data_IF_080213922102
#
_entry.id   IF_080213922102
#
_cell.length_a   1.000
_cell.length_b   1.000
_cell.length_c   1.000
_cell.angle_alpha   90.00
_cell.angle_beta   90.00
_cell.angle_gamma   90.00
#
_symmetry.space_group_name_H-M   'P 1'
#
loop_
_entity.id
_entity.type
_entity.pdbx_description
1 polymer ?
#
# COMPACT_ATOMS: atom_id res chain seq x y z
N UNK A 1 -16.61 -5.69 7.68
CA UNK A 1 -15.46 -4.99 6.96
C UNK A 1 -14.50 -6.12 6.70
N UNK A 2 -14.04 -5.92 5.50
CA UNK A 2 -12.74 -7.18 5.40
C UNK A 2 -11.53 -5.93 6.43
N UNK A 3 -10.96 -6.56 6.74
CA UNK A 3 -10.00 -6.77 7.42
C UNK A 3 -8.70 -5.91 6.85
N UNK A 4 -7.81 -5.09 7.31
CA UNK A 4 -7.03 -4.18 6.96
C UNK A 4 -5.69 -4.98 6.08
N UNK A 5 -5.46 -4.30 4.78
CA UNK A 5 -4.58 -5.10 3.61
C UNK A 5 -3.59 -4.45 3.78
N UNK A 6 -2.34 -5.32 4.17
CA UNK A 6 -1.05 -4.75 4.34
C UNK A 6 -0.62 -5.33 2.80
N UNK A 7 0.56 -4.80 2.58
CA UNK A 7 1.53 -4.80 1.22
C UNK A 7 2.82 -4.73 1.90
N UNK A 8 3.92 -5.42 1.56
CA UNK A 8 5.30 -5.21 1.35
C UNK A 8 5.85 -4.92 -0.01
N UNK A 9 7.02 -4.08 -0.22
CA UNK A 9 7.41 -3.58 -0.72
C UNK A 9 8.76 -4.74 -0.74
N UNK A 10 9.21 -5.36 -2.28
CA UNK A 10 10.02 -6.39 -1.87
C UNK A 10 11.22 -5.97 -2.36
N UNK A 11 11.67 -4.82 -2.78
CA UNK A 11 13.17 -3.91 -3.18
C UNK A 11 13.80 -3.33 -1.61
N UNK A 12 12.92 -2.70 -0.86
CA UNK A 12 13.08 -1.88 0.16
C UNK A 12 12.51 -2.45 1.52
N UNK A 13 11.90 -3.81 1.62
CA UNK A 13 11.20 -4.11 2.82
C UNK A 13 9.96 -3.47 3.72
N UNK A 14 9.53 -2.56 3.27
CA UNK A 14 9.00 -1.20 4.06
C UNK A 14 7.68 -1.98 3.48
N UNK A 15 6.43 -1.71 4.90
CA UNK A 15 5.15 -2.75 5.01
C UNK A 15 4.57 -1.09 4.84
N UNK A 16 3.81 -1.28 3.85
CA UNK A 16 2.36 -0.35 3.82
C UNK A 16 0.95 -1.18 4.38
N UNK A 17 0.17 -0.20 4.72
CA UNK A 17 -0.87 -0.67 5.12
C UNK A 17 -2.23 -0.03 3.85
N UNK A 18 -3.24 -0.96 3.34
CA UNK A 18 -4.71 -0.27 2.54
C UNK A 18 -5.12 0.61 3.38
N UNK A 19 -4.96 2.10 3.24
CA UNK A 19 -5.78 3.18 3.69
C UNK A 19 -6.89 3.67 2.97
N UNK A 20 -7.48 3.45 1.89
CA UNK A 20 -8.56 3.38 0.64
C UNK A 20 -7.85 3.46 -0.48
N UNK A 21 -9.21 3.33 -1.77
CA UNK A 21 -9.29 3.43 -2.85
C UNK A 21 -10.38 4.13 -3.56
N UNK A 22 -10.24 5.20 -4.23
CA UNK A 22 -10.98 5.85 -5.27
C UNK A 22 -10.65 5.84 -6.41
N UNK A 23 -10.96 7.21 -7.51
CA UNK A 23 -11.11 7.04 -8.44
C UNK A 23 -9.47 7.71 -9.33
N UNK A 24 -8.73 7.89 -8.07
CA UNK A 24 -7.65 8.28 -8.30
C UNK A 24 -6.41 7.48 -8.32
N UNK A 25 -7.30 6.35 -7.11
CA UNK A 25 -5.78 5.77 -7.55
C UNK A 25 -6.24 4.69 -5.94
N UNK A 26 -5.31 3.92 -4.94
CA UNK A 26 -4.64 3.21 -3.97
C UNK A 26 -3.92 3.94 -3.38
N UNK A 27 -4.59 4.11 -2.08
CA UNK A 27 -3.59 4.85 -1.10
C UNK A 27 -3.02 3.89 0.04
N UNK A 28 -1.83 4.24 -0.21
CA UNK A 28 -1.16 3.29 0.51
C UNK A 28 -0.15 4.44 1.80
N UNK A 29 -0.31 3.96 3.37
CA UNK A 29 0.43 4.22 4.52
C UNK A 29 1.61 3.55 4.77
N UNK A 30 2.89 3.76 4.74
CA UNK A 30 4.01 3.21 5.43
C UNK A 30 3.10 3.14 6.76
N UNK A 31 3.74 1.87 7.16
CA UNK A 31 3.11 1.09 8.81
C UNK A 31 4.44 2.00 9.74
N UNK A 32 5.44 2.45 9.28
CA UNK A 32 6.12 3.19 10.34
C UNK A 32 6.22 4.72 10.23
N UNK A 33 5.38 4.94 9.61
CA UNK A 33 5.07 6.39 9.75
C UNK A 33 4.17 7.14 10.89
N UNK A 34 4.48 7.98 11.51
CA UNK A 34 3.49 8.77 12.51
C UNK A 34 2.25 8.28 12.40
N UNK A 35 1.21 8.09 13.02
CA UNK A 35 0.06 8.43 12.98
C UNK A 35 -0.71 9.40 12.71
N UNK A 36 -1.39 9.99 11.25
CA UNK A 36 -1.76 11.08 11.22
C UNK A 36 -0.90 11.64 10.17
N UNK A 37 0.34 11.34 10.03
CA UNK A 37 0.98 12.12 9.14
C UNK A 37 0.77 12.17 7.52
N UNK A 38 0.30 13.16 7.00
CA UNK A 38 -0.21 13.23 5.58
C UNK A 38 0.99 12.94 4.64
N UNK A 39 2.25 12.77 4.98
CA UNK A 39 3.57 12.77 4.09
C UNK A 39 3.65 11.06 4.29
N UNK A 40 3.28 10.24 5.57
CA UNK A 40 3.59 9.08 5.62
C UNK A 40 2.36 8.05 4.46
N UNK A 41 1.61 8.62 3.30
CA UNK A 41 0.80 8.53 2.71
C UNK A 41 1.03 8.39 1.02
N UNK A 42 1.39 7.48 0.34
CA UNK A 42 1.68 7.63 -1.05
C UNK A 42 0.41 7.05 -1.94
N UNK A 43 0.60 7.43 -2.63
CA UNK A 43 -0.58 7.16 -3.50
C UNK A 43 -0.17 6.97 -4.92
N UNK A 44 -1.13 5.62 -5.39
CA UNK A 44 -0.56 4.60 -6.58
C UNK A 44 -2.06 4.44 -7.55
N UNK A 45 -1.35 4.84 -8.33
CA UNK A 45 -2.67 4.45 -9.38
C UNK A 45 -2.95 3.52 -9.26
N UNK A 46 -4.03 3.14 -9.64
CA UNK A 46 -5.08 1.95 -10.13
C UNK A 46 -4.16 0.93 -10.49
N UNK A 47 -4.15 1.30 -11.66
CA UNK A 47 -3.47 0.23 -13.06
C UNK A 47 -1.73 -0.10 -12.54
N UNK A 48 -1.55 1.00 -11.70
CA UNK A 48 0.50 0.98 -11.43
C UNK A 48 0.23 -0.14 -10.18
N UNK A 49 -1.01 -0.16 -9.28
CA UNK A 49 -1.01 -0.46 -8.02
C UNK A 49 -0.89 -1.94 -8.38
N UNK A 50 -1.95 -2.63 -9.45
CA UNK A 50 -2.16 -3.74 -9.75
C UNK A 50 -1.00 -4.42 -10.75
N UNK A 51 -0.09 -3.55 -11.28
CA UNK A 51 1.00 -4.09 -11.71
C UNK A 51 1.95 -4.49 -10.87
N UNK A 52 2.32 -3.78 -9.81
CA UNK A 52 3.42 -3.55 -9.01
C UNK A 52 3.18 -5.44 -8.06
N UNK A 53 1.83 -5.66 -8.37
CA UNK A 53 1.56 -6.91 -7.51
C UNK A 53 1.48 -7.54 -8.52
N UNK A 54 1.80 -7.59 -9.58
CA UNK A 54 1.75 -8.63 -10.71
C UNK A 54 3.01 -8.83 -11.05
N UNK A 55 3.80 -7.91 -10.65
CA UNK A 55 5.23 -8.07 -11.16
C UNK A 55 5.96 -8.37 -9.68
N UNK A 56 5.44 -8.58 -8.88
CA UNK A 56 5.89 -8.55 -6.75
C UNK A 56 6.75 -7.77 -6.94
N UNK A 57 6.44 -6.52 -7.57
CA UNK A 57 7.43 -5.37 -6.55
C UNK A 57 6.44 -5.29 -5.14
N UNK A 58 5.33 -5.48 -5.32
CA UNK A 58 4.47 -5.32 -4.07
C UNK A 58 3.78 -7.11 -3.33
N UNK A 59 3.51 -7.33 -2.20
CA UNK A 59 3.61 -8.68 -2.16
C UNK A 59 2.42 -8.49 -0.98
N UNK A 60 1.46 -9.05 -1.15
CA UNK A 60 0.28 -9.29 0.02
C UNK A 60 0.75 -9.70 0.62
N UNK A 61 0.69 -9.01 2.43
CA UNK A 61 0.98 -9.94 3.69
C UNK A 61 -0.20 -10.42 4.59
N UNK A 62 0.00 -11.66 4.79
CA UNK A 62 -1.26 -12.64 5.57
C UNK A 62 -1.41 -11.73 6.96
N UNK A 63 -2.94 -11.86 7.08
CA UNK A 63 -2.95 -11.35 8.80
C UNK A 63 -3.32 -12.35 9.41
#
# INVERSE_FOLDING_TARGET
>A
MPGPQLYRDTATGAIYVLVGRDRKGVYLRDLDSTPGDPMGVTTLGEWAFWLALDQRQLERVPL
#
